data_IF_649052919070
#
_entry.id   IF_649052919070
#
_cell.length_a   1.000
_cell.length_b   1.000
_cell.length_c   1.000
_cell.angle_alpha   90.00
_cell.angle_beta   90.00
_cell.angle_gamma   90.00
#
_symmetry.space_group_name_H-M   'P 1'
#
loop_
_entity.id
_entity.type
_entity.pdbx_description
1 polymer ?
#
# COMPACT_ATOMS: atom_id res chain seq x y z
N UNK A 1 74.79 48.47 -12.42
CA UNK A 1 74.32 47.76 -12.07
C UNK A 1 72.36 47.35 -11.91
N UNK A 2 72.38 46.58 -13.04
CA UNK A 2 71.08 46.39 -13.69
C UNK A 2 70.41 45.09 -12.53
N UNK A 3 69.62 45.55 -12.04
CA UNK A 3 68.66 44.54 -11.26
C UNK A 3 67.59 44.44 -12.18
N UNK A 4 67.71 42.39 -12.38
CA UNK A 4 66.64 41.85 -13.75
C UNK A 4 65.79 40.95 -12.41
N UNK A 5 64.66 41.63 -12.45
CA UNK A 5 63.25 40.86 -11.83
C UNK A 5 62.58 39.94 -12.95
N UNK A 6 62.92 38.46 -12.62
CA UNK A 6 62.14 36.88 -12.87
C UNK A 6 60.60 37.21 -12.48
N UNK A 7 59.86 37.68 -13.30
CA UNK A 7 58.44 37.50 -13.23
C UNK A 7 58.19 35.69 -13.32
N UNK A 8 57.63 34.82 -12.36
CA UNK A 8 57.24 33.34 -12.56
C UNK A 8 55.79 33.78 -12.62
N UNK A 9 55.12 33.31 -14.08
CA UNK A 9 53.81 33.33 -14.68
C UNK A 9 52.95 31.83 -13.93
N UNK A 10 52.51 31.76 -12.72
CA UNK A 10 51.52 30.69 -13.12
C UNK A 10 50.33 30.54 -13.73
N UNK A 11 50.29 29.19 -14.46
CA UNK A 11 49.16 28.99 -15.63
C UNK A 11 48.55 28.28 -14.71
N UNK A 12 47.19 28.62 -14.23
CA UNK A 12 46.53 27.85 -13.29
C UNK A 12 45.23 27.68 -14.78
N UNK A 13 45.59 26.06 -15.15
CA UNK A 13 44.62 25.29 -15.79
C UNK A 13 42.91 24.76 -15.07
N UNK A 14 42.71 25.98 -15.45
CA UNK A 14 40.64 25.14 -15.15
C UNK A 14 40.29 24.40 -15.64
N UNK A 15 40.55 22.95 -15.16
CA UNK A 15 39.81 21.82 -15.45
C UNK A 15 38.05 22.06 -15.36
N UNK A 16 37.74 22.40 -17.01
CA UNK A 16 36.39 22.57 -16.63
C UNK A 16 35.55 21.19 -16.80
N UNK A 17 35.47 20.43 -15.95
CA UNK A 17 34.50 19.36 -15.82
C UNK A 17 33.07 20.01 -16.59
N UNK A 18 33.00 19.62 -17.49
CA UNK A 18 31.88 19.28 -18.46
C UNK A 18 31.32 18.56 -18.39
N UNK A 19 29.90 18.59 -16.77
CA UNK A 19 28.93 17.76 -16.39
C UNK A 19 27.62 17.45 -17.91
N UNK A 20 27.56 16.37 -17.98
CA UNK A 20 26.55 16.04 -19.34
C UNK A 20 25.28 16.35 -19.02
N UNK A 21 24.76 16.64 -20.33
CA UNK A 21 23.61 17.45 -19.81
C UNK A 21 22.22 16.03 -19.39
N UNK A 22 21.89 16.20 -18.31
CA UNK A 22 20.77 15.07 -18.23
C UNK A 22 19.52 15.08 -19.18
N UNK A 23 20.28 13.78 -20.04
CA UNK A 23 19.51 13.51 -21.07
C UNK A 23 17.93 13.10 -20.46
N UNK A 24 17.07 13.94 -20.98
CA UNK A 24 15.45 13.64 -20.88
C UNK A 24 15.26 12.25 -20.43
N UNK A 25 15.00 11.43 -19.67
CA UNK A 25 14.33 9.97 -19.98
C UNK A 25 13.56 10.20 -20.57
N UNK A 26 13.07 9.39 -21.14
CA UNK A 26 11.81 9.57 -22.13
C UNK A 26 10.59 8.61 -21.01
N UNK A 27 9.35 8.66 -20.52
CA UNK A 27 8.76 8.07 -19.91
C UNK A 27 8.28 6.49 -19.70
N UNK A 28 8.78 6.17 -21.06
CA UNK A 28 8.83 4.44 -20.95
C UNK A 28 10.11 4.12 -20.21
N UNK A 29 11.15 4.72 -19.86
CA UNK A 29 12.48 4.31 -19.69
C UNK A 29 12.29 4.70 -17.77
N UNK A 30 11.51 5.56 -17.74
CA UNK A 30 11.31 5.59 -16.05
C UNK A 30 10.59 4.84 -15.58
N UNK A 31 9.38 5.07 -16.10
CA UNK A 31 7.82 3.11 -16.13
C UNK A 31 9.39 1.64 -15.83
N UNK A 32 10.11 1.40 -17.30
CA UNK A 32 10.58 0.89 -16.83
C UNK A 32 12.32 0.46 -15.55
N UNK A 33 12.55 1.33 -15.59
CA UNK A 33 13.42 1.81 -13.94
C UNK A 33 12.16 1.37 -12.77
N UNK A 34 11.20 2.43 -12.73
CA UNK A 34 10.40 1.73 -12.06
C UNK A 34 9.66 0.47 -11.34
N UNK A 35 9.70 0.30 -12.80
CA UNK A 35 9.35 -1.58 -12.90
C UNK A 35 10.56 -2.73 -12.46
N UNK A 36 12.10 -2.29 -12.93
CA UNK A 36 12.82 -2.86 -12.81
C UNK A 36 13.61 -2.89 -10.93
N UNK A 37 13.17 -1.47 -10.17
CA UNK A 37 13.24 -0.83 -9.26
C UNK A 37 12.09 -1.55 -7.96
N UNK A 38 11.07 -1.89 -8.39
CA UNK A 38 9.75 -2.45 -7.70
C UNK A 38 10.37 -4.17 -7.85
N UNK A 39 11.13 -4.51 -8.95
CA UNK A 39 11.25 -6.20 -8.90
C UNK A 39 12.65 -6.28 -7.89
N UNK A 40 13.49 -5.65 -7.83
CA UNK A 40 14.45 -5.58 -7.27
C UNK A 40 14.35 -6.17 -5.55
N UNK A 41 14.93 -6.67 -4.61
CA UNK A 41 14.90 -6.91 -3.17
C UNK A 41 15.07 -5.51 -2.80
N UNK A 42 14.54 -5.49 -1.91
CA UNK A 42 15.27 -4.04 -0.60
C UNK A 42 16.49 -3.92 -0.44
N UNK A 43 17.65 -2.99 -1.13
CA UNK A 43 18.46 -3.17 -0.76
C UNK A 43 18.91 -3.70 0.69
N UNK A 44 18.36 -3.33 1.71
CA UNK A 44 18.64 -3.81 2.89
C UNK A 44 17.07 -3.77 3.44
N UNK A 45 17.11 -5.32 4.00
CA UNK A 45 15.63 -5.85 4.82
C UNK A 45 15.48 -4.74 5.76
N UNK A 46 14.05 -4.40 6.34
CA UNK A 46 13.91 -3.32 7.19
C UNK A 46 14.36 -3.77 8.86
N UNK A 47 14.93 -2.60 9.28
CA UNK A 47 15.12 -2.89 10.97
C UNK A 47 13.86 -3.11 11.59
N UNK A 48 13.90 -4.44 12.61
CA UNK A 48 12.77 -4.86 13.26
C UNK A 48 13.30 -4.39 14.57
N UNK A 49 12.44 -4.32 15.12
CA UNK A 49 12.54 -4.45 16.96
C UNK A 49 13.00 -5.76 17.34
N UNK A 50 13.61 -4.94 18.44
CA UNK A 50 14.64 -6.12 19.29
C UNK A 50 13.89 -7.68 19.51
N UNK A 51 13.75 -8.87 19.38
CA UNK A 51 13.49 -10.26 19.59
C UNK A 51 12.31 -10.33 18.47
N UNK A 52 12.10 -9.35 17.37
CA UNK A 52 11.14 -9.67 16.31
C UNK A 52 11.96 -10.24 15.36
N UNK A 53 11.16 -11.14 14.32
CA UNK A 53 11.48 -12.01 13.53
C UNK A 53 10.49 -11.88 12.08
N UNK A 54 11.45 -11.97 11.29
CA UNK A 54 10.26 -12.20 9.59
C UNK A 54 10.74 -13.84 8.89
N UNK A 55 9.96 -14.03 8.42
CA UNK A 55 9.41 -15.28 7.52
C UNK A 55 8.90 -14.80 6.16
N UNK A 56 9.95 -14.97 5.18
CA UNK A 56 10.15 -14.34 4.42
C UNK A 56 9.08 -15.47 2.49
N UNK A 57 9.00 -14.36 1.68
CA UNK A 57 8.56 -15.49 0.70
C UNK A 57 7.63 -16.64 0.89
N UNK A 58 6.60 -16.64 1.98
CA UNK A 58 5.72 -17.53 2.13
C UNK A 58 4.27 -17.68 0.92
N UNK A 59 4.74 -18.39 0.18
CA UNK A 59 3.91 -18.52 -1.37
C UNK A 59 2.49 -18.91 -0.69
N UNK A 60 1.23 -17.87 -1.39
CA UNK A 60 -0.37 -18.06 -0.90
C UNK A 60 -0.57 -18.80 -2.82
N UNK A 61 -0.22 -18.57 -3.23
CA UNK A 61 -0.97 -19.80 -4.86
C UNK A 61 0.70 -19.69 -5.37
N UNK A 62 0.68 -19.72 -6.96
CA UNK A 62 1.41 -20.94 -7.93
C UNK A 62 2.25 -19.12 -8.42
N UNK A 63 1.76 -18.29 -8.45
CA UNK A 63 2.22 -16.80 -9.28
C UNK A 63 3.81 -16.80 -8.46
N UNK A 64 4.79 -16.73 -8.76
CA UNK A 64 5.69 -16.32 -7.63
C UNK A 64 5.51 -14.82 -6.85
N UNK A 65 4.82 -13.74 -7.91
CA UNK A 65 3.74 -12.73 -7.22
C UNK A 65 3.10 -12.68 -5.90
N UNK A 66 2.31 -14.05 -6.12
CA UNK A 66 1.41 -14.72 -4.71
C UNK A 66 2.34 -14.95 -3.66
N UNK A 67 3.36 -14.29 -3.27
CA UNK A 67 3.66 -14.67 -2.05
C UNK A 67 3.80 -13.17 -0.71
N UNK A 68 4.51 -13.38 0.43
CA UNK A 68 3.97 -12.64 1.60
C UNK A 68 5.14 -13.07 2.33
N UNK A 69 5.47 -11.36 3.26
CA UNK A 69 6.63 -11.64 4.70
C UNK A 69 5.64 -11.35 5.34
N UNK A 70 5.76 -12.27 6.75
CA UNK A 70 5.46 -12.08 8.37
C UNK A 70 6.77 -11.56 8.86
N UNK A 71 6.02 -10.31 9.52
CA UNK A 71 6.81 -10.06 11.07
C UNK A 71 6.16 -10.31 12.07
N UNK A 72 6.92 -10.89 13.34
CA UNK A 72 6.18 -11.12 14.43
C UNK A 72 6.93 -10.50 14.98
N UNK A 73 6.44 -10.53 16.20
CA UNK A 73 6.79 -9.79 17.69
C UNK A 73 7.71 -10.68 18.52
N UNK A 74 8.07 -10.56 19.11
CA UNK A 74 9.20 -10.76 20.07
C UNK A 74 8.27 -12.76 20.77
N UNK A 75 7.38 -11.88 21.43
CA UNK A 75 6.62 -12.89 21.79
C UNK A 75 4.97 -12.83 21.35
N UNK A 76 4.69 -13.31 19.92
CA UNK A 76 3.25 -13.65 19.83
C UNK A 76 2.73 -14.27 20.99
N UNK A 77 1.35 -13.77 21.20
CA UNK A 77 0.12 -14.62 22.23
C UNK A 77 -1.16 -14.15 21.27
N UNK A 78 -1.18 -15.21 21.06
CA UNK A 78 -2.90 -14.98 20.18
C UNK A 78 -3.12 -13.65 19.73
N UNK A 79 -1.79 -13.45 18.74
CA UNK A 79 -1.41 -11.97 18.44
C UNK A 79 -2.67 -11.85 16.97
N UNK A 80 -3.06 -10.37 16.93
CA UNK A 80 -4.04 -9.68 15.91
C UNK A 80 -3.01 -9.63 15.11
N UNK A 81 -3.29 -9.78 13.69
CA UNK A 81 -2.67 -9.71 12.16
C UNK A 81 -3.20 -8.40 11.51
N UNK A 82 -2.34 -7.64 11.38
CA UNK A 82 -2.39 -6.37 10.37
C UNK A 82 -2.01 -6.96 9.10
N UNK A 83 -2.47 -7.28 7.57
CA UNK A 83 -2.27 -7.37 6.31
C UNK A 83 -2.06 -5.92 5.56
N UNK A 84 -1.41 -6.17 5.07
CA UNK A 84 -0.71 -4.76 4.27
C UNK A 84 -0.73 -4.95 2.95
N UNK A 85 -0.75 -4.32 2.12
CA UNK A 85 -1.26 -4.48 0.79
C UNK A 85 -0.69 -2.79 0.45
N UNK A 86 0.32 -2.57 -0.51
CA UNK A 86 1.28 -2.13 -0.88
C UNK A 86 0.33 -1.41 -2.27
N UNK A 87 1.31 -0.20 -2.39
CA UNK A 87 0.97 0.45 -3.58
C UNK A 87 1.35 0.41 -5.04
N UNK A 88 1.41 1.07 -5.84
CA UNK A 88 2.23 0.85 -6.93
C UNK A 88 1.52 1.10 -8.27
N UNK A 89 0.58 1.78 -8.24
CA UNK A 89 -0.63 1.91 -9.44
C UNK A 89 -1.30 0.78 -9.96
N UNK A 90 -1.25 -0.29 -9.07
CA UNK A 90 -1.72 -2.25 -9.79
C UNK A 90 -0.73 -2.42 -10.74
N UNK A 91 0.42 -1.73 -10.99
CA UNK A 91 1.55 -2.44 -11.58
C UNK A 91 3.11 -2.84 -11.35
N UNK A 92 3.00 -1.94 -10.15
CA UNK A 92 4.58 -1.79 -9.58
C UNK A 92 4.19 -2.07 -8.13
N UNK A 93 5.61 -2.01 -7.40
CA UNK A 93 5.57 -2.17 -5.89
C UNK A 93 6.10 -3.59 -5.20
N UNK A 94 6.14 -3.86 -4.05
CA UNK A 94 7.18 -5.08 -3.43
C UNK A 94 6.29 -4.71 -1.93
N UNK A 95 6.13 -5.94 -1.56
CA UNK A 95 5.87 -6.89 -0.39
C UNK A 95 7.11 -5.91 1.22
N UNK A 96 8.08 -5.59 0.45
CA UNK A 96 9.50 -5.46 1.35
C UNK A 96 9.80 -4.10 1.07
N UNK A 97 9.37 -3.09 0.47
CA UNK A 97 9.55 -1.49 0.40
C UNK A 97 9.66 -1.25 1.84
N UNK A 98 10.67 -0.24 1.85
CA UNK A 98 11.15 0.14 3.37
C UNK A 98 9.80 1.14 3.93
N UNK A 99 9.31 1.88 2.84
CA UNK A 99 8.13 2.65 3.26
C UNK A 99 6.81 2.15 3.48
N UNK A 100 6.58 0.78 3.20
CA UNK A 100 5.37 -0.22 3.43
C UNK A 100 5.86 -0.50 4.60
N UNK A 101 6.69 -1.43 5.06
CA UNK A 101 7.07 -1.94 6.53
C UNK A 101 7.68 -1.33 7.80
N UNK A 102 8.78 -0.50 7.26
CA UNK A 102 9.60 -0.05 8.58
C UNK A 102 8.82 0.45 10.27
N UNK A 103 8.07 1.67 9.95
CA UNK A 103 7.15 2.30 10.59
C UNK A 103 6.51 1.35 10.96
N UNK A 104 5.57 0.59 10.20
CA UNK A 104 4.15 -0.24 10.88
C UNK A 104 4.86 -1.20 11.59
N UNK A 105 6.10 -1.95 11.17
CA UNK A 105 6.58 -3.23 11.84
C UNK A 105 7.29 -2.35 13.17
N UNK A 106 7.76 -1.44 13.50
CA UNK A 106 8.22 -0.43 14.44
C UNK A 106 7.57 0.23 15.40
N UNK A 107 6.19 -0.20 14.94
CA UNK A 107 4.97 0.59 16.24
C UNK A 107 4.27 -0.21 16.62
N UNK A 108 4.05 -1.50 15.60
CA UNK A 108 2.83 -2.35 15.90
C UNK A 108 3.42 -3.83 16.42
N UNK A 109 4.65 -4.25 15.93
CA UNK A 109 5.16 -5.51 16.24
C UNK A 109 5.55 -5.44 18.00
N UNK A 110 6.24 -4.07 18.80
CA UNK A 110 6.38 -4.31 20.04
C UNK A 110 4.60 -4.46 20.94
N UNK A 111 3.73 -3.95 19.92
CA UNK A 111 2.37 -3.91 20.80
C UNK A 111 1.96 -5.49 20.72
N UNK A 112 2.56 -6.15 20.10
CA UNK A 112 2.29 -8.04 19.50
C UNK A 112 1.44 -7.96 18.78
N UNK A 113 1.34 -7.32 18.07
CA UNK A 113 0.58 -7.37 16.61
C UNK A 113 1.64 -7.85 15.69
N UNK A 114 0.95 -9.02 14.53
CA UNK A 114 1.43 -9.74 13.55
C UNK A 114 1.47 -8.67 12.46
N UNK A 115 2.36 -8.49 11.62
CA UNK A 115 2.33 -7.53 10.70
C UNK A 115 2.57 -8.56 9.37
N UNK A 116 1.80 -8.99 8.07
CA UNK A 116 1.71 -9.63 7.23
C UNK A 116 1.95 -8.43 5.98
N UNK A 117 3.34 -8.70 4.83
CA UNK A 117 2.91 -7.72 3.53
C UNK A 117 2.70 -8.72 2.75
N UNK A 118 2.01 -8.06 1.54
CA UNK A 118 1.64 -9.32 0.24
C UNK A 118 1.89 -8.58 -0.72
N UNK A 119 2.25 -9.39 -1.42
CA UNK A 119 2.71 -9.19 -3.17
C UNK A 119 1.44 -9.52 -3.68
N UNK A 120 1.01 -9.44 -4.70
CA UNK A 120 0.08 -9.68 -5.30
C UNK A 120 0.45 -9.30 -7.46
N UNK A 121 -0.14 -10.34 -7.95
CA UNK A 121 0.06 -10.19 -9.46
C UNK A 121 -0.37 -8.75 -10.38
N UNK A 122 0.52 -8.54 -11.18
CA UNK A 122 0.11 -6.77 -11.68
C UNK A 122 -0.17 -6.88 -12.92
N UNK A 123 -0.37 -5.57 -13.44
CA UNK A 123 -0.54 -5.18 -15.03
C UNK A 123 0.74 -5.29 -15.73
N UNK A 124 0.40 -5.76 -16.98
CA UNK A 124 -0.65 -5.84 -17.59
C UNK A 124 -1.81 -6.87 -17.84
N UNK A 125 -1.16 -8.31 -17.15
CA UNK A 125 -1.07 -9.44 -17.44
C UNK A 125 -2.52 -9.60 -16.30
N UNK A 126 -2.44 -8.78 -15.26
CA UNK A 126 -3.67 -8.69 -14.30
C UNK A 126 -4.58 -7.87 -13.88
N UNK A 127 -6.10 -8.00 -13.90
CA UNK A 127 -7.07 -7.06 -13.45
C UNK A 127 -6.54 -6.54 -12.27
N UNK A 128 -7.04 -5.29 -11.61
CA UNK A 128 -7.74 -5.10 -10.56
C UNK A 128 -8.73 -6.22 -10.00
N UNK A 129 -9.96 -6.44 -10.18
CA UNK A 129 -11.07 -7.15 -9.47
C UNK A 129 -9.80 -8.66 -9.39
N UNK A 130 -8.74 -8.81 -10.19
CA UNK A 130 -8.22 -10.34 -9.94
C UNK A 130 -7.24 -10.38 -9.44
N UNK A 131 -6.52 -8.85 -8.95
CA UNK A 131 -5.35 -8.72 -7.72
C UNK A 131 -6.52 -8.55 -6.71
N UNK A 132 -7.76 -7.86 -6.67
CA UNK A 132 -8.30 -8.09 -5.24
C UNK A 132 -8.83 -9.28 -5.04
N UNK A 133 -8.70 -10.07 -6.27
CA UNK A 133 -9.21 -11.94 -5.42
C UNK A 133 -7.45 -12.16 -5.13
N UNK A 134 -6.47 -11.93 -5.55
CA UNK A 134 -5.46 -12.52 -4.79
C UNK A 134 -4.93 -12.00 -3.29
N UNK A 135 -5.94 -10.54 -2.99
CA UNK A 135 -5.75 -10.41 -1.80
C UNK A 135 -6.78 -10.99 -0.49
N UNK A 136 -7.77 -11.28 -1.20
CA UNK A 136 -8.45 -12.33 -1.12
C UNK A 136 -7.96 -14.25 -0.12
N UNK A 137 -7.23 -14.31 -1.58
CA UNK A 137 -6.87 -15.18 -1.27
C UNK A 137 -5.19 -15.47 -0.07
N UNK A 138 -4.40 -14.52 0.39
CA UNK A 138 -3.87 -14.08 0.54
C UNK A 138 -4.16 -14.19 2.36
N UNK A 139 -5.47 -13.37 2.46
CA UNK A 139 -6.06 -13.52 3.76
C UNK A 139 -6.60 -14.57 3.87
N UNK A 140 -7.14 -15.48 3.36
CA UNK A 140 -7.34 -16.93 3.67
C UNK A 140 -6.40 -17.67 4.00
N UNK A 141 -5.27 -17.30 3.61
CA UNK A 141 -3.96 -18.07 3.61
C UNK A 141 -3.45 -17.76 5.30
N UNK A 142 -2.96 -16.58 5.37
CA UNK A 142 -2.94 -15.75 6.32
C UNK A 142 -4.32 -16.17 7.43
N UNK A 143 -5.02 -16.84 7.28
CA UNK A 143 -6.10 -16.86 8.45
C UNK A 143 -5.86 -18.28 8.63
N UNK A 144 -5.39 -19.26 7.82
CA UNK A 144 -5.16 -20.77 8.03
C UNK A 144 -3.66 -20.75 8.40
N UNK A 145 -2.55 -19.79 8.50
CA UNK A 145 -1.47 -19.78 9.50
C UNK A 145 -1.28 -19.55 10.49
N UNK A 146 -2.28 -18.74 11.04
CA UNK A 146 -2.16 -17.64 12.14
C UNK A 146 -1.53 -18.46 13.12
N UNK A 147 -2.93 -19.37 13.25
CA UNK A 147 -2.11 -20.50 14.50
C UNK A 147 -0.70 -21.25 14.44
N UNK A 148 -0.04 -21.09 13.28
CA UNK A 148 1.37 -21.53 13.51
C UNK A 148 2.26 -20.41 14.17
N UNK A 149 1.55 -19.38 13.67
CA UNK A 149 2.31 -17.97 14.43
C UNK A 149 1.96 -17.67 15.90
N UNK A 150 1.27 -18.14 16.13
CA UNK A 150 0.74 -18.08 17.39
C UNK A 150 -0.66 -16.88 17.49
N UNK A 151 -0.83 -16.56 16.44
CA UNK A 151 -1.58 -15.72 16.34
C UNK A 151 -3.58 -15.95 15.87
N UNK A 152 -3.99 -15.14 16.10
CA UNK A 152 -5.27 -15.48 15.97
C UNK A 152 -6.11 -15.30 14.74
N UNK A 153 -6.33 -16.34 13.98
CA UNK A 153 -7.01 -16.59 12.64
C UNK A 153 -8.36 -15.65 12.54
N UNK A 154 -9.05 -15.16 13.38
CA UNK A 154 -10.15 -14.24 13.76
C UNK A 154 -10.16 -12.93 13.17
N UNK A 155 -8.95 -12.53 14.11
CA UNK A 155 -8.65 -11.52 14.37
C UNK A 155 -7.34 -10.46 13.49
N UNK A 156 -7.87 -10.45 12.42
CA UNK A 156 -7.40 -10.11 10.79
C UNK A 156 -7.81 -8.75 10.47
N UNK A 157 -7.14 -7.74 9.98
CA UNK A 157 -7.49 -6.14 9.61
C UNK A 157 -6.75 -6.20 8.16
N UNK A 158 -7.39 -5.78 7.31
CA UNK A 158 -6.74 -5.26 6.09
C UNK A 158 -6.10 -3.61 6.34
N UNK A 159 -5.15 -3.62 5.42
CA UNK A 159 -4.45 -2.27 5.11
C UNK A 159 -4.20 -2.12 3.76
N UNK A 160 -3.80 -1.02 3.38
CA UNK A 160 -3.28 -1.44 2.27
C UNK A 160 -2.99 0.70 1.34
N UNK A 161 -2.07 0.85 0.80
CA UNK A 161 -1.82 2.09 0.27
C UNK A 161 -1.85 2.53 -1.33
N UNK A 162 -2.54 3.65 -1.89
CA UNK A 162 -3.11 3.69 -3.23
C UNK A 162 -3.65 2.76 -3.85
N UNK A 163 -3.11 2.10 -4.59
CA UNK A 163 -3.36 0.90 -5.38
C UNK A 163 -3.68 0.04 -4.50
N UNK A 164 -2.96 -0.45 -3.39
CA UNK A 164 -3.17 -1.33 -1.93
C UNK A 164 -4.20 -0.89 -1.34
N UNK A 165 -4.84 0.20 -1.46
CA UNK A 165 -5.55 0.61 -0.37
C UNK A 165 -7.52 0.28 -1.33
N UNK A 166 -7.06 0.62 -2.82
CA UNK A 166 -8.54 0.15 -3.47
C UNK A 166 -8.75 -1.09 -3.40
N UNK A 167 -7.21 -2.18 -3.30
CA UNK A 167 -7.90 -3.57 -3.35
C UNK A 167 -8.13 -3.62 -1.76
N UNK A 168 -7.84 -3.73 -0.73
CA UNK A 168 -7.99 -3.79 0.50
C UNK A 168 -9.81 -3.11 0.39
N UNK A 169 -9.84 -1.94 0.58
CA UNK A 169 -11.45 -1.73 0.07
C UNK A 169 -12.58 -2.43 -0.77
N UNK A 170 -11.91 -2.96 -1.99
CA UNK A 170 -12.64 -4.06 -2.26
C UNK A 170 -12.82 -5.05 -1.88
N UNK A 171 -12.20 -5.72 -1.51
CA UNK A 171 -12.26 -6.87 -0.26
C UNK A 171 -13.28 -6.89 0.61
N UNK A 172 -12.99 -5.58 1.31
CA UNK A 172 -13.62 -5.01 2.40
C UNK A 172 -15.31 -4.89 2.32
N UNK A 173 -15.25 -4.32 0.97
CA UNK A 173 -16.72 -4.04 0.27
C UNK A 173 -17.64 -5.16 0.15
N UNK A 174 -16.98 -5.79 -0.89
CA UNK A 174 -17.78 -7.40 -1.11
C UNK A 174 -17.02 -8.55 -0.33
N UNK A 175 -18.22 -8.82 0.42
CA UNK A 175 -18.23 -10.14 1.27
C UNK A 175 -18.09 -11.19 0.13
N UNK A 176 -18.46 -11.64 -1.63
CA UNK A 176 -18.07 -12.87 -2.32
C UNK A 176 -16.76 -12.41 -2.18
N UNK A 177 -15.99 -11.99 -2.41
CA UNK A 177 -14.58 -12.22 -2.76
C UNK A 177 -13.28 -12.69 -1.62
N UNK A 178 -13.79 -12.30 -0.57
CA UNK A 178 -13.15 -13.23 0.42
C UNK A 178 -13.94 -14.21 0.97
N UNK A 179 -14.84 -14.64 0.75
CA UNK A 179 -16.09 -15.69 1.06
C UNK A 179 -15.62 -16.95 -0.07
N UNK A 180 -15.78 -16.50 -1.48
CA UNK A 180 -14.80 -16.92 -2.61
C UNK A 180 -13.37 -17.88 -2.41
N UNK A 181 -12.54 -16.93 -1.71
CA UNK A 181 -11.28 -17.19 -1.36
C UNK A 181 -11.46 -17.93 -0.55
N UNK A 182 -12.30 -18.45 0.89
CA UNK A 182 -12.24 -19.44 1.79
C UNK A 182 -12.23 -18.60 3.27
N UNK A 183 -11.92 -16.84 3.14
CA UNK A 183 -11.33 -16.42 4.03
C UNK A 183 -12.64 -16.09 5.13
N UNK A 184 -12.09 -15.82 6.43
CA UNK A 184 -13.08 -15.39 6.96
C UNK A 184 -13.60 -14.28 6.84
N UNK A 185 -14.57 -13.54 7.32
CA UNK A 185 -14.78 -12.12 7.80
C UNK A 185 -13.54 -11.34 7.91
N UNK A 186 -12.80 -10.34 7.65
CA UNK A 186 -11.56 -9.34 7.99
C UNK A 186 -12.72 -8.32 9.45
N UNK A 187 -11.82 -8.12 10.21
CA UNK A 187 -12.35 -7.24 11.06
C UNK A 187 -12.72 -5.90 10.90
N UNK A 188 -11.64 -5.12 9.49
CA UNK A 188 -11.93 -3.82 8.87
C UNK A 188 -10.57 -3.54 8.31
N UNK A 189 -11.18 -2.67 7.58
CA UNK A 189 -10.14 -1.86 6.20
C UNK A 189 -9.43 -0.68 6.82
N UNK A 190 -8.47 0.13 6.52
CA UNK A 190 -7.66 0.84 6.96
C UNK A 190 -6.92 1.35 5.27
N UNK A 191 -7.59 1.94 4.62
CA UNK A 191 -7.81 2.46 3.20
C UNK A 191 -6.74 3.47 3.39
N UNK A 192 -5.72 3.73 2.79
CA UNK A 192 -4.49 4.92 2.68
C UNK A 192 -4.49 4.84 1.62
N UNK A 193 -5.31 6.80 1.36
CA UNK A 193 -5.40 7.68 0.40
C UNK A 193 -4.99 7.19 -0.57
N UNK A 194 -6.54 6.31 -1.54
CA UNK A 194 -7.14 5.37 -2.90
C UNK A 194 -7.33 6.84 -3.25
N UNK A 195 -7.89 7.22 -4.54
CA UNK A 195 -8.26 7.94 -5.56
C UNK A 195 -9.42 7.47 -6.44
N UNK A 196 -9.68 5.89 -6.13
CA UNK A 196 -9.98 4.68 -6.94
C UNK A 196 -11.19 4.17 -6.31
N UNK A 197 -11.95 4.75 -5.44
CA UNK A 197 -13.31 4.15 -4.78
C UNK A 197 -14.27 3.90 -5.62
N UNK A 198 -14.71 5.07 -6.30
CA UNK A 198 -15.85 5.27 -6.96
C UNK A 198 -15.25 5.35 -8.66
N UNK A 199 -14.67 3.82 -8.92
CA UNK A 199 -14.24 3.54 -10.74
C UNK A 199 -14.39 4.41 -11.75
N UNK A 200 -15.99 3.99 -11.46
CA UNK A 200 -16.96 4.84 -12.57
C UNK A 200 -16.59 5.60 -12.79
N UNK A 201 -16.59 6.52 -11.44
CA UNK A 201 -16.69 8.29 -11.47
C UNK A 201 -15.20 9.06 -11.74
N UNK A 202 -14.06 7.98 -11.10
CA UNK A 202 -12.78 8.29 -11.82
C UNK A 202 -12.89 8.13 -12.95
N UNK A 203 -12.89 7.18 -13.76
CA UNK A 203 -12.97 6.84 -15.34
C UNK A 203 -13.43 7.94 -16.02
N UNK A 204 -14.56 8.42 -15.74
CA UNK A 204 -15.45 9.58 -16.56
C UNK A 204 -14.71 10.99 -16.41
N UNK A 205 -13.82 11.43 -15.51
CA UNK A 205 -13.49 12.62 -15.08
C UNK A 205 -11.99 13.14 -15.86
N UNK A 206 -12.02 14.14 -16.94
CA UNK A 206 -11.28 14.62 -17.56
C UNK A 206 -10.55 15.65 -16.88
N UNK A 207 -9.20 15.90 -17.46
CA UNK A 207 -8.55 14.52 -18.13
C UNK A 207 -8.21 13.11 -17.21
N UNK A 208 -8.34 11.66 -17.65
CA UNK A 208 -8.29 11.06 -16.53
C UNK A 208 -6.06 11.17 -16.88
N UNK A 209 -6.25 10.15 -15.58
CA UNK A 209 -4.69 10.10 -15.68
C UNK A 209 -4.08 8.85 -16.13
N UNK A 210 -3.11 8.96 -17.08
CA UNK A 210 -2.60 7.34 -17.69
C UNK A 210 -2.17 6.54 -17.26
N UNK A 211 -2.59 6.45 -15.39
CA UNK A 211 -2.34 5.74 -14.54
C UNK A 211 -3.75 4.51 -13.93
N UNK A 212 -5.12 5.37 -14.31
CA UNK A 212 -6.27 4.97 -14.21
C UNK A 212 -6.87 4.10 -15.77
N UNK A 213 -6.39 4.29 -16.86
CA UNK A 213 -6.55 3.93 -18.17
C UNK A 213 -5.97 3.09 -17.91
N UNK A 214 -4.59 2.85 -17.45
CA UNK A 214 -3.86 1.73 -17.95
C UNK A 214 -3.87 0.47 -17.00
N UNK A 215 -4.43 0.97 -15.84
CA UNK A 215 -5.16 -0.05 -14.36
C UNK A 215 -6.54 -0.71 -14.83
N UNK A 216 -7.68 0.00 -15.41
CA UNK A 216 -9.23 -0.48 -15.62
C UNK A 216 -9.47 -0.56 -16.92
N UNK A 217 -8.45 -0.02 -17.93
CA UNK A 217 -9.09 0.20 -19.65
C UNK A 217 -10.39 0.19 -19.65
N UNK A 218 -11.18 0.27 -20.47
CA UNK A 218 -12.44 0.87 -21.39
C UNK A 218 -13.71 0.41 -21.31
N UNK A 219 -13.50 -0.80 -20.49
CA UNK A 219 -15.39 -1.23 -20.13
C UNK A 219 -16.03 -1.14 -18.73
N UNK A 220 -16.90 0.07 -19.10
CA UNK A 220 -17.36 0.04 -18.29
C UNK A 220 -17.99 -1.09 -16.90
N UNK A 221 -18.05 -2.53 -17.40
CA UNK A 221 -18.78 -3.08 -16.91
C UNK A 221 -17.44 -3.88 -15.70
N UNK A 222 -16.18 -3.81 -15.76
CA UNK A 222 -14.97 -3.97 -15.11
C UNK A 222 -14.71 -3.24 -14.25
N UNK A 223 -15.26 -1.54 -14.87
CA UNK A 223 -15.05 -0.69 -13.97
C UNK A 223 -16.28 -0.96 -12.53
N UNK A 224 -17.35 -0.77 -12.79
CA UNK A 224 -18.24 -1.49 -11.49
C UNK A 224 -17.30 -2.53 -10.95
N UNK A 225 -17.35 -3.57 -11.42
CA UNK A 225 -16.72 -5.43 -10.57
C UNK A 225 -15.49 -4.72 -9.87
N UNK A 226 -14.48 -3.39 -10.18
CA UNK A 226 -13.26 -2.88 -9.77
C UNK A 226 -13.54 -1.91 -8.82
N UNK A 227 -15.14 -1.55 -8.51
CA UNK A 227 -15.23 -0.43 -7.83
C UNK A 227 -15.75 -0.53 -6.11
N UNK A 228 -14.90 -0.14 -5.22
CA UNK A 228 -15.53 -0.38 -3.90
C UNK A 228 -16.63 -0.22 -3.51
N UNK A 229 -17.24 1.27 -3.99
CA UNK A 229 -18.26 1.96 -3.90
C UNK A 229 -19.72 1.18 -4.74
N UNK A 230 -19.37 0.15 -5.98
CA UNK A 230 -20.49 -0.36 -6.37
C UNK A 230 -20.53 -1.51 -5.77
N UNK A 231 -19.46 -2.25 -5.44
CA UNK A 231 -19.94 -3.24 -4.38
C UNK A 231 -19.88 -3.16 -3.29
N UNK A 232 -19.88 -2.02 -2.83
CA UNK A 232 -20.24 -2.12 -1.12
C UNK A 232 -21.92 -2.70 -0.47
N UNK A 233 -21.82 -3.51 0.24
CA UNK A 233 -23.11 -4.52 0.28
C UNK A 233 -23.42 -3.86 1.99
N UNK A 234 -24.21 -4.68 2.72
CA UNK A 234 -24.55 -4.74 3.93
C UNK A 234 -23.88 -5.21 4.71
N UNK A 235 -22.85 -6.48 4.02
CA UNK A 235 -21.82 -7.87 4.50
C UNK A 235 -20.65 -6.68 4.39
N UNK A 236 -20.36 -5.67 4.23
CA UNK A 236 -18.73 -5.47 4.12
C UNK A 236 -18.58 -4.26 5.70
N UNK A 237 -17.57 -4.57 5.72
CA UNK A 237 -16.42 -4.51 7.06
C UNK A 237 -16.60 -3.16 7.25
N UNK A 238 -16.50 -2.35 8.63
CA UNK A 238 -15.93 -1.30 8.96
C UNK A 238 -15.06 -0.58 8.27
N UNK A 239 -14.70 0.09 8.15
CA UNK A 239 -13.31 0.83 7.32
C UNK A 239 -13.04 2.29 7.50
N UNK A 240 -11.94 2.57 8.03
CA UNK A 240 -11.01 3.98 7.73
C UNK A 240 -10.86 4.68 6.81
N UNK A 241 -11.26 5.43 5.77
CA UNK A 241 -9.96 6.09 4.87
C UNK A 241 -9.48 7.10 5.28
N UNK A 242 -8.27 6.98 5.29
CA UNK A 242 -7.10 8.05 5.67
C UNK A 242 -6.75 8.59 4.24
N UNK A 243 -6.88 10.10 4.12
CA UNK A 243 -6.92 10.40 3.11
C UNK A 243 -5.78 12.05 2.43
N UNK A 244 -5.27 12.40 1.76
CA UNK A 244 -4.35 13.05 1.96
C UNK A 244 -5.24 14.47 1.73
N UNK A 245 -5.48 15.53 1.87
CA UNK A 245 -6.34 17.17 1.97
C UNK A 245 -5.36 17.90 1.15
N UNK A 246 -4.40 17.27 0.41
CA UNK A 246 -3.76 18.40 -0.41
C UNK A 246 -4.24 17.67 -1.81
N UNK A 247 -4.70 16.76 -1.41
CA UNK A 247 -5.28 16.00 -2.97
C UNK A 247 -6.85 16.22 -3.18
N UNK A 248 -7.25 16.52 -4.02
CA UNK A 248 -8.99 16.45 -4.57
C UNK A 248 -9.44 15.60 -4.94
N UNK A 249 -9.30 14.02 -5.12
CA UNK A 249 -10.04 12.90 -5.41
C UNK A 249 -10.21 11.95 -4.19
N UNK A 250 -9.36 11.55 -3.11
CA UNK A 250 -9.05 10.56 -2.43
C UNK A 250 -10.93 10.81 -1.16
N UNK A 251 -10.51 12.14 -0.45
CA UNK A 251 -11.25 12.42 0.49
C UNK A 251 -12.89 12.52 0.39
N UNK A 252 -12.68 12.92 -1.02
CA UNK A 252 -14.20 13.46 -1.17
C UNK A 252 -15.19 11.64 -2.00
N UNK A 253 -14.46 11.02 -2.34
CA UNK A 253 -14.49 9.56 -2.59
C UNK A 253 -14.63 8.75 -1.42
N UNK A 254 -13.86 9.30 -0.30
CA UNK A 254 -14.22 8.52 0.27
C UNK A 254 -15.60 8.72 2.02
N UNK A 255 -15.75 9.97 1.24
CA UNK A 255 -17.04 10.74 2.03
C UNK A 255 -18.11 9.97 1.80
N UNK A 256 -18.19 10.33 0.43
CA UNK A 256 -18.56 9.73 -1.08
C UNK A 256 -19.08 7.96 -0.35
N UNK A 257 -18.24 7.40 -0.06
CA UNK A 257 -18.44 5.94 0.19
C UNK A 257 -18.80 5.98 1.68
N UNK A 258 -18.89 6.41 2.92
CA UNK A 258 -18.90 6.31 4.09
C UNK A 258 -20.46 7.23 4.20
N UNK A 259 -21.22 7.64 3.56
CA UNK A 259 -22.34 8.11 3.22
C UNK A 259 -23.52 7.23 2.58
N UNK A 260 -22.91 6.62 1.61
CA UNK A 260 -23.66 5.19 1.06
C UNK A 260 -23.82 4.14 2.27
N UNK A 261 -22.63 4.00 2.74
CA UNK A 261 -22.06 2.79 3.77
C UNK A 261 -23.22 3.01 5.07
N UNK A 262 -23.60 4.09 5.38
CA UNK A 262 -24.51 4.38 6.57
C UNK A 262 -26.08 4.37 6.00
N UNK A 263 -26.43 4.18 5.12
CA UNK A 263 -27.67 3.73 4.24
C UNK A 263 -27.72 2.12 4.52
N UNK A 264 -26.71 1.90 4.67
CA UNK A 264 -26.17 0.50 4.50
C UNK A 264 -26.55 -0.37 5.95
N UNK A 265 -26.32 0.65 7.29
CA UNK A 265 -25.74 0.09 8.42
C UNK A 265 -24.56 -0.16 8.75
N UNK A 266 -23.23 0.15 7.43
CA UNK A 266 -22.29 -0.12 7.70
C UNK A 266 -21.68 1.01 8.56
N UNK A 267 -20.38 0.95 9.14
CA UNK A 267 -19.53 2.10 10.00
C UNK A 267 -18.34 1.84 9.39
N UNK A 268 -18.54 3.55 8.88
CA UNK A 268 -17.51 3.99 7.81
C UNK A 268 -17.06 5.08 8.82
N UNK A 269 -15.19 5.87 8.72
CA UNK A 269 -15.13 7.14 9.06
C UNK A 269 -14.09 7.17 8.01
N UNK A 270 -13.72 8.74 8.19
CA UNK A 270 -12.77 9.70 7.23
C UNK A 270 -11.62 10.39 7.64
N UNK A 271 -10.50 9.86 7.89
CA UNK A 271 -9.97 10.76 8.43
C UNK A 271 -8.66 11.85 7.51
N UNK A 272 -9.51 13.22 6.90
CA UNK A 272 -8.41 13.63 6.31
C UNK A 272 -7.48 14.34 7.22
N UNK A 273 -5.82 14.12 6.45
CA UNK A 273 -4.85 14.44 6.73
C UNK A 273 -3.74 15.54 6.32
N UNK A 274 -3.30 16.88 6.35
CA UNK A 274 -2.10 16.90 5.46
C UNK A 274 -1.05 16.84 5.54
N UNK A 275 -1.11 15.57 4.62
CA UNK A 275 0.30 14.98 4.32
C UNK A 275 -0.03 14.33 2.70
N UNK A 276 1.12 14.32 2.11
CA UNK A 276 1.52 14.38 0.40
C UNK A 276 0.61 12.78 0.84
N UNK A 277 0.59 12.17 -0.67
CA UNK A 277 -0.21 10.76 -1.03
C UNK A 277 1.13 9.77 -0.34
N UNK A 278 2.50 9.94 -0.67
CA UNK A 278 3.35 8.84 -0.12
C UNK A 278 3.90 9.20 1.37
N UNK A 279 3.68 10.36 2.27
CA UNK A 279 3.53 10.34 3.72
C UNK A 279 2.65 9.94 4.11
N UNK A 280 1.70 10.15 3.80
CA UNK A 280 0.58 8.99 4.46
C UNK A 280 0.75 7.76 4.78
N UNK A 281 1.50 7.04 3.98
CA UNK A 281 2.44 5.85 3.66
C UNK A 281 3.58 5.59 4.67
N UNK A 282 4.46 6.51 4.45
CA UNK A 282 5.32 6.90 5.11
C UNK A 282 5.69 6.76 6.25
N UNK A 283 4.89 7.73 6.57
CA UNK A 283 4.79 8.16 8.59
C UNK A 283 4.06 7.18 9.29
N UNK A 284 2.89 6.57 8.88
CA UNK A 284 2.29 5.70 9.62
C UNK A 284 3.09 4.84 10.26
N UNK A 285 3.20 5.03 11.45
CA UNK A 285 4.01 4.14 12.37
C UNK A 285 4.86 4.80 12.91
N UNK A 286 5.39 6.29 12.61
CA UNK A 286 6.00 7.01 13.30
C UNK A 286 4.82 7.72 14.18
N UNK A 287 5.66 8.07 15.60
CA UNK A 287 5.28 8.78 16.60
C UNK A 287 4.62 10.34 16.14
N UNK A 288 3.09 10.54 16.29
CA UNK A 288 1.91 11.72 15.44
C UNK A 288 0.54 10.90 15.88
N UNK A 289 -0.06 12.09 16.48
CA UNK A 289 -1.27 11.96 16.04
C UNK A 289 -1.98 11.41 15.14
N UNK A 290 -1.96 11.56 13.52
CA UNK A 290 -2.20 10.70 12.74
C UNK A 290 -1.41 9.06 13.14
N UNK A 291 -0.54 8.47 13.62
CA UNK A 291 -0.72 7.35 13.94
C UNK A 291 -1.61 7.03 15.02
N UNK A 292 -1.74 7.54 16.10
CA UNK A 292 -2.65 7.34 17.11
C UNK A 292 -3.56 7.32 16.73
N UNK A 293 -4.19 8.23 15.61
CA UNK A 293 -5.33 7.80 15.18
C UNK A 293 -6.09 6.77 14.57
N UNK A 294 -5.06 6.20 13.31
CA UNK A 294 -4.65 5.04 12.59
C UNK A 294 -5.20 3.88 14.47
N UNK A 295 -4.27 3.96 14.87
CA UNK A 295 -4.14 2.83 15.93
C UNK A 295 -5.40 2.81 16.73
N UNK A 296 -5.86 4.02 16.99
CA UNK A 296 -7.20 3.90 17.78
C UNK A 296 -8.47 3.08 17.06
N UNK A 297 -8.36 3.51 15.53
CA UNK A 297 -9.19 2.82 14.74
C UNK A 297 -9.15 0.65 14.87
N UNK A 298 -7.48 1.07 14.73
CA UNK A 298 -6.75 -0.82 14.54
C UNK A 298 -7.56 -1.80 15.74
N UNK A 299 -7.23 -0.94 16.92
CA UNK A 299 -7.51 -1.28 18.15
C UNK A 299 -8.62 -1.97 18.69
N UNK A 300 -9.97 -0.76 18.04
CA UNK A 300 -11.47 -1.22 18.17
C UNK A 300 -12.09 -2.19 17.81
N UNK A 301 -11.40 -2.76 16.60
CA UNK A 301 -11.50 -3.82 15.62
C UNK A 301 -10.46 -4.91 15.74
N UNK A 302 -9.65 -5.08 16.48
CA UNK A 302 -8.63 -6.00 16.73
C UNK A 302 -8.49 -6.36 17.65
N UNK A 303 -8.93 -5.85 19.34
CA UNK A 303 -9.20 -6.12 20.67
C UNK A 303 -10.63 -6.56 21.07
#
# INVERSE_FOLDING_TARGET
MKTMLFRTGLLACILTMAVPPLAAQTFRERLQQARDASRQPAAHPPALPAGARALRDVAYGDDPRQSYDVYLPAQPQHAPVILFVHGGGWANGNKDNPGVVENKAAYWLPKGYVLVSINYRMRPDTAPIDQARDVARALADVQKRAPSWNADPANVLLMGHSAGAHLAALVGASSTLWRDAGAARPRGVVSLDSGALDVPQTMKKPPLPRIYDAAFGRNPADWIAASPYHQLTRDAVPMLFVCSSRRQDACPQGRAMAEKAKTLGVAMEVLPEDLSHGEVNHLLGAPSAYTEAVDTFVQRHLN
#
